data_IF_915824665357
#
_entry.id   IF_915824665357
#
_cell.length_a   1.000
_cell.length_b   1.000
_cell.length_c   1.000
_cell.angle_alpha   90.00
_cell.angle_beta   90.00
_cell.angle_gamma   90.00
#
_symmetry.space_group_name_H-M   'P 1'
#
loop_
_entity.id
_entity.type
_entity.pdbx_description
1 polymer ?
#
# COMPACT_ATOMS: atom_id res chain seq x y z
N UNK A 1 9.92 10.82 -7.65
CA UNK A 1 9.06 10.18 -6.70
C UNK A 1 10.11 9.48 -5.71
N UNK A 2 9.53 9.47 -5.02
CA UNK A 2 10.08 9.52 -3.27
C UNK A 2 9.53 8.72 -2.45
N UNK A 3 10.47 7.98 -1.47
CA UNK A 3 10.13 6.73 -0.60
C UNK A 3 10.69 7.47 0.81
N UNK A 4 10.02 7.78 1.63
CA UNK A 4 10.33 8.14 2.76
C UNK A 4 10.36 6.59 4.14
N UNK A 5 10.87 6.55 4.45
CA UNK A 5 10.77 5.60 5.37
C UNK A 5 11.88 5.59 6.86
N UNK A 6 10.51 5.64 7.84
CA UNK A 6 10.35 5.88 9.40
C UNK A 6 10.41 4.56 10.27
N UNK A 7 11.22 4.36 10.68
CA UNK A 7 11.48 2.66 11.69
C UNK A 7 11.31 3.75 12.80
N UNK A 8 9.97 3.08 13.68
CA UNK A 8 9.77 3.20 15.07
C UNK A 8 9.87 1.60 15.67
N UNK A 9 10.40 1.71 16.79
CA UNK A 9 10.96 0.65 17.63
C UNK A 9 9.55 0.35 18.24
N UNK A 10 9.24 -1.15 17.89
CA UNK A 10 8.25 -1.47 19.35
C UNK A 10 8.94 -1.98 20.21
N UNK A 11 8.00 -1.59 21.03
CA UNK A 11 8.17 -2.40 22.77
C UNK A 11 8.50 -3.52 22.91
N UNK A 12 8.97 -4.26 22.67
CA UNK A 12 9.04 -5.79 22.87
C UNK A 12 10.07 -6.21 21.45
N UNK A 13 9.30 -6.93 21.01
CA UNK A 13 10.29 -8.13 19.89
C UNK A 13 9.76 -7.71 18.40
N UNK A 14 8.71 -6.86 18.28
CA UNK A 14 8.46 -6.87 16.86
C UNK A 14 8.55 -5.61 16.32
N UNK A 15 9.60 -5.52 15.12
CA UNK A 15 9.84 -4.09 14.38
C UNK A 15 8.31 -4.01 13.61
N UNK A 16 8.92 -2.18 13.44
CA UNK A 16 7.45 -1.72 12.90
C UNK A 16 8.16 -0.24 12.21
N UNK A 17 7.91 -0.63 10.84
CA UNK A 17 8.52 0.44 9.96
C UNK A 17 6.96 1.14 9.18
N UNK A 18 7.70 2.42 8.56
CA UNK A 18 6.35 2.98 7.93
C UNK A 18 7.18 3.42 7.24
N UNK A 19 6.61 3.38 5.69
CA UNK A 19 6.81 4.31 4.43
C UNK A 19 5.94 4.91 3.76
N UNK A 20 6.03 6.23 3.07
CA UNK A 20 5.71 7.19 2.50
C UNK A 20 5.62 7.17 1.29
N UNK A 21 4.81 6.72 -0.01
CA UNK A 21 5.37 6.96 -1.32
C UNK A 21 4.73 8.02 -1.68
N UNK A 22 5.50 8.47 -2.54
CA UNK A 22 4.91 10.53 -3.22
C UNK A 22 5.51 10.77 -4.67
N UNK A 23 4.62 10.69 -5.40
CA UNK A 23 4.49 10.34 -6.50
C UNK A 23 4.00 9.77 -7.43
N UNK A 24 4.49 9.15 -8.42
CA UNK A 24 3.67 8.17 -9.21
C UNK A 24 4.07 6.78 -8.72
N UNK A 25 3.24 5.61 -8.95
CA UNK A 25 3.38 4.43 -8.83
C UNK A 25 3.10 3.95 -10.25
N UNK A 26 3.55 4.05 -11.01
CA UNK A 26 3.63 3.43 -12.55
C UNK A 26 4.51 2.76 -13.07
N UNK A 27 4.63 2.07 -14.03
CA UNK A 27 5.47 1.03 -14.85
C UNK A 27 6.47 1.73 -14.47
N UNK A 28 6.46 2.87 -15.10
CA UNK A 28 8.23 3.61 -15.31
C UNK A 28 8.52 3.57 -13.89
N UNK A 29 7.92 3.68 -12.52
CA UNK A 29 9.30 3.78 -11.06
C UNK A 29 8.88 1.95 -10.25
N UNK A 30 7.95 1.14 -11.32
CA UNK A 30 7.78 0.07 -10.60
C UNK A 30 9.12 -0.66 -10.28
N UNK A 31 9.91 -1.00 -11.22
CA UNK A 31 11.44 -1.46 -10.73
C UNK A 31 12.30 -0.65 -9.39
N UNK A 32 12.37 0.33 -9.49
CA UNK A 32 12.85 0.95 -8.49
C UNK A 32 11.80 0.89 -7.10
N UNK A 33 10.81 1.45 -6.86
CA UNK A 33 9.63 0.91 -5.97
C UNK A 33 8.99 -0.39 -5.71
N UNK A 34 9.63 -1.47 -6.51
CA UNK A 34 9.73 -2.74 -5.68
C UNK A 34 10.86 -3.04 -5.10
N UNK A 35 12.63 -2.46 -5.22
CA UNK A 35 13.65 -2.61 -4.74
C UNK A 35 13.53 -1.75 -3.33
N UNK A 36 12.73 -0.87 -3.07
CA UNK A 36 12.77 -0.30 -2.19
C UNK A 36 11.67 -0.54 -0.98
N UNK A 37 10.59 -0.78 -1.56
CA UNK A 37 9.84 -1.81 -0.82
C UNK A 37 9.82 -2.76 -0.24
N UNK A 38 10.51 -3.67 -0.81
CA UNK A 38 10.84 -4.88 -0.56
C UNK A 38 12.21 -4.89 0.23
N UNK A 39 13.11 -3.96 0.41
CA UNK A 39 14.10 -3.43 1.33
C UNK A 39 13.43 -3.18 2.41
N UNK A 40 12.26 -2.71 2.34
CA UNK A 40 11.75 -1.92 3.99
C UNK A 40 11.18 -2.86 4.44
N UNK A 41 10.36 -3.67 4.02
CA UNK A 41 9.63 -5.42 4.10
C UNK A 41 10.73 -6.13 4.56
N UNK A 42 11.70 -6.33 4.54
CA UNK A 42 12.68 -7.26 4.87
C UNK A 42 13.34 -6.68 6.13
N UNK A 43 13.14 -5.55 6.54
CA UNK A 43 13.71 -5.07 7.79
C UNK A 43 13.21 -5.07 8.87
N UNK A 44 11.82 -5.32 8.41
CA UNK A 44 10.98 -5.04 9.43
C UNK A 44 10.02 -6.00 9.56
N UNK A 45 9.02 -6.52 10.98
CA UNK A 45 8.13 -7.35 11.04
C UNK A 45 6.30 -6.82 10.54
N UNK A 46 6.20 -5.41 10.81
CA UNK A 46 5.22 -4.59 10.28
C UNK A 46 5.35 -3.63 9.35
N UNK A 47 5.23 -3.28 8.16
CA UNK A 47 4.91 -2.07 7.45
C UNK A 47 3.94 -1.95 7.16
N UNK A 48 3.80 -0.41 7.38
CA UNK A 48 2.80 0.62 7.09
C UNK A 48 2.69 1.20 5.69
N UNK A 49 2.40 1.16 4.85
CA UNK A 49 2.83 2.24 3.17
C UNK A 49 1.47 3.22 3.13
N UNK A 50 1.83 4.17 3.43
CA UNK A 50 1.43 5.44 3.22
C UNK A 50 1.16 5.73 1.73
N UNK A 51 0.01 5.55 1.67
CA UNK A 51 -0.39 6.01 -0.33
C UNK A 51 -1.28 7.48 -0.44
N UNK A 52 -0.93 7.96 0.46
CA UNK A 52 -1.70 9.47 0.42
C UNK A 52 -0.82 10.78 -0.20
N UNK A 53 0.43 10.32 -0.33
CA UNK A 53 1.18 11.62 -1.42
C UNK A 53 1.18 11.19 -3.09
N UNK A 54 0.55 9.54 -3.51
CA UNK A 54 0.46 9.20 -4.76
C UNK A 54 -0.17 10.21 -5.43
N UNK A 55 0.35 10.42 -6.17
CA UNK A 55 -0.86 11.13 -7.32
C UNK A 55 -1.09 10.45 -8.82
N UNK A 56 -0.56 9.83 -8.82
CA UNK A 56 -0.92 8.88 -10.12
C UNK A 56 -0.55 7.54 -9.92
N UNK A 57 -1.47 6.62 -10.27
CA UNK A 57 -1.33 4.90 -10.25
C UNK A 57 -1.84 3.86 -11.41
N UNK A 58 -0.88 3.16 -11.48
CA UNK A 58 -1.77 2.37 -13.01
C UNK A 58 -1.48 0.67 -12.21
N UNK A 59 -1.67 -0.20 -13.09
CA UNK A 59 -1.57 -1.45 -12.77
C UNK A 59 -0.25 -1.97 -11.99
N UNK A 60 0.75 -1.44 -12.76
CA UNK A 60 2.08 -2.06 -12.18
C UNK A 60 2.49 -1.65 -10.44
N UNK A 61 1.73 -0.33 -10.01
CA UNK A 61 1.73 0.16 -8.78
C UNK A 61 1.12 -1.09 -8.16
N UNK A 62 -0.47 -1.24 -8.40
CA UNK A 62 -0.89 -2.00 -7.80
C UNK A 62 -0.65 -3.55 -7.18
N UNK A 63 0.17 -3.78 -8.66
CA UNK A 63 0.78 -5.01 -8.92
C UNK A 63 2.09 -5.42 -7.33
N UNK A 64 2.55 -4.20 -6.97
CA UNK A 64 3.53 -4.07 -6.19
C UNK A 64 2.57 -4.00 -5.01
N UNK A 65 1.68 -3.43 -4.70
CA UNK A 65 0.85 -3.57 -3.44
C UNK A 65 0.17 -5.34 -3.00
N UNK A 66 0.06 -5.78 -4.14
CA UNK A 66 -0.10 -7.32 -4.31
C UNK A 66 0.86 -7.86 -3.65
N UNK A 67 2.36 -7.55 -4.48
CA UNK A 67 3.27 -8.53 -4.08
C UNK A 67 3.67 -8.21 -2.51
N UNK A 68 3.58 -7.42 -2.16
CA UNK A 68 4.15 -6.93 -0.87
C UNK A 68 3.07 -7.70 0.21
N UNK A 69 1.35 -7.77 -0.30
CA UNK A 69 0.65 -8.45 0.60
C UNK A 69 1.14 -9.88 0.74
N UNK A 70 1.58 -10.74 -0.71
CA UNK A 70 1.64 -11.74 -0.49
C UNK A 70 3.16 -12.33 -0.17
N UNK A 71 4.01 -11.37 0.19
CA UNK A 71 4.84 -12.02 0.58
C UNK A 71 4.78 -11.91 2.07
N UNK A 72 4.03 -10.86 2.94
CA UNK A 72 3.81 -10.61 4.23
C UNK A 72 2.95 -12.31 4.08
N UNK A 73 2.02 -12.49 3.70
CA UNK A 73 0.99 -13.57 4.30
C UNK A 73 2.24 -14.87 4.11
N UNK A 74 3.10 -14.82 3.14
CA UNK A 74 4.40 -16.10 3.71
C UNK A 74 5.28 -15.80 4.57
N UNK A 75 5.56 -15.02 4.80
CA UNK A 75 6.73 -15.06 5.86
C UNK A 75 5.86 -14.75 7.53
N UNK A 76 4.84 -14.47 7.67
CA UNK A 76 4.21 -13.82 9.21
C UNK A 76 4.26 -12.89 9.04
N UNK A 77 4.23 -11.79 8.55
CA UNK A 77 4.50 -10.65 8.86
C UNK A 77 3.08 -9.82 8.21
N UNK A 78 2.89 -8.56 8.82
CA UNK A 78 2.42 -7.72 7.63
C UNK A 78 2.79 -6.34 7.31
N UNK A 79 1.47 -6.34 6.58
CA UNK A 79 1.55 -5.16 5.59
C UNK A 79 0.22 -4.68 5.53
N UNK A 80 0.17 -3.56 5.73
CA UNK A 80 -1.21 -2.20 5.93
C UNK A 80 -0.88 -1.38 5.44
N UNK A 81 -2.06 -1.21 4.01
CA UNK A 81 -2.26 0.12 3.79
C UNK A 81 -2.87 1.47 4.52
N UNK A 82 -2.49 2.37 5.07
CA UNK A 82 -2.72 3.08 6.22
C UNK A 82 -3.45 4.53 5.51
N UNK A 83 -2.86 5.14 4.85
CA UNK A 83 -3.50 6.41 4.45
C UNK A 83 -3.87 6.28 2.90
N UNK A 84 -4.26 6.34 1.78
CA UNK A 84 -4.93 6.62 0.34
C UNK A 84 -4.88 8.21 -0.23
N UNK A 85 -4.49 8.01 -1.47
CA UNK A 85 -4.82 9.05 -2.17
C UNK A 85 -5.95 8.85 -2.49
N UNK A 86 -6.71 10.09 -3.67
CA UNK A 86 -7.60 9.66 -4.50
C UNK A 86 -6.80 8.71 -5.88
N UNK A 87 -5.88 8.86 -5.88
CA UNK A 87 -5.67 7.89 -6.86
C UNK A 87 -5.28 6.55 -6.44
N UNK A 88 -4.67 6.55 -5.59
CA UNK A 88 -4.35 5.00 -5.35
C UNK A 88 -6.37 3.89 -4.55
N UNK A 89 -7.01 4.87 -4.27
CA UNK A 89 -8.24 4.94 -3.96
C UNK A 89 -9.36 4.58 -4.93
N UNK A 90 -9.09 5.23 -6.43
CA UNK A 90 -9.89 4.36 -7.36
C UNK A 90 -9.40 3.50 -7.87
N UNK A 91 -7.82 3.14 -8.32
CA UNK A 91 -7.01 1.68 -8.64
C UNK A 91 -7.34 0.55 -7.76
N UNK A 92 -7.80 0.50 -6.27
CA UNK A 92 -8.41 0.13 -5.62
C UNK A 92 -10.04 -0.54 -5.90
N UNK A 93 -10.47 0.39 -6.09
CA UNK A 93 -11.89 0.03 -6.16
C UNK A 93 -12.07 -0.29 -7.51
N UNK A 94 -11.57 0.03 -8.41
CA UNK A 94 -11.37 -0.69 -9.67
C UNK A 94 -11.12 -1.88 -10.05
N UNK A 95 -10.05 -2.65 -9.05
CA UNK A 95 -10.14 -4.40 -8.89
C UNK A 95 -10.56 -4.75 -7.96
N UNK A 96 -11.66 -4.17 -6.92
CA UNK A 96 -12.26 -4.30 -6.04
C UNK A 96 -11.30 -5.07 -5.27
N UNK A 97 -10.11 -4.52 -4.73
CA UNK A 97 -8.83 -4.91 -3.71
C UNK A 97 -8.81 -4.55 -2.55
N UNK A 98 -9.44 -3.90 -2.20
CA UNK A 98 -10.14 -3.16 -0.77
C UNK A 98 -10.07 -4.36 0.22
N UNK A 99 -10.91 -5.20 -0.53
CA UNK A 99 -10.99 -6.71 1.02
C UNK A 99 -10.23 -7.75 0.95
N UNK A 100 -8.78 -7.54 0.02
CA UNK A 100 -8.09 -8.50 -0.09
C UNK A 100 -7.11 -8.04 0.81
N UNK A 101 -6.70 -6.70 0.59
CA UNK A 101 -5.71 -6.30 2.21
C UNK A 101 -6.42 -6.35 2.77
N UNK A 102 -7.20 -6.55 3.35
CA UNK A 102 -7.62 -6.60 5.07
C UNK A 102 -7.61 -4.82 5.63
N UNK A 103 -7.66 -4.13 5.08
CA UNK A 103 -7.01 -3.03 5.63
C UNK A 103 -8.58 -2.07 5.34
N UNK A 104 -8.87 -1.46 6.44
CA UNK A 104 -10.18 -0.48 6.09
C UNK A 104 -9.43 0.48 5.43
N UNK A 105 -10.52 1.02 3.97
CA UNK A 105 -10.24 1.86 3.63
C UNK A 105 -11.10 3.15 4.26
N UNK A 106 -10.01 4.36 4.52
CA UNK A 106 -10.68 5.18 4.87
C UNK A 106 -11.11 5.97 3.98
N UNK A 107 -12.48 5.83 3.13
CA UNK A 107 -12.60 6.72 2.18
C UNK A 107 -13.96 7.80 3.03
N UNK A 108 -13.56 8.42 2.82
CA UNK A 108 -14.02 9.72 3.79
C UNK A 108 -15.26 10.36 2.84
N UNK A 109 -15.43 9.93 1.24
CA UNK A 109 -16.54 10.71 1.13
C UNK A 109 -16.75 9.56 0.36
N UNK A 110 -16.83 8.44 0.12
CA UNK A 110 -17.45 7.64 -0.81
C UNK A 110 -18.45 7.21 -0.10
N UNK A 111 -19.56 7.16 -0.88
CA UNK A 111 -20.77 6.52 -0.24
C UNK A 111 -20.49 5.09 -1.26
N UNK A 112 -20.21 4.48 -1.12
CA UNK A 112 -19.86 3.45 -1.68
C UNK A 112 -20.89 2.57 -2.50
N UNK A 113 -21.06 2.72 -3.02
CA UNK A 113 -21.60 2.17 -3.47
C UNK A 113 -22.22 2.13 -4.23
N UNK A 114 -23.20 2.36 -3.86
CA UNK A 114 -23.81 2.55 -4.47
C UNK A 114 -23.23 2.05 -5.10
N UNK A 115 -23.17 2.14 -5.62
CA UNK A 115 -23.29 2.85 -7.10
C UNK A 115 -23.21 1.79 -7.76
N UNK A 116 -23.26 0.46 -7.74
CA UNK A 116 -22.65 0.21 -7.89
C UNK A 116 -23.23 -0.89 -8.51
N UNK A 117 -23.49 -1.27 -8.41
CA UNK A 117 -23.18 -1.61 -8.81
C UNK A 117 -23.83 -1.67 -9.13
N UNK A 118 -24.16 -2.16 -9.65
CA UNK A 118 -24.22 -2.22 -9.93
C UNK A 118 -24.38 -2.63 -10.85
N UNK A 119 -24.33 -2.53 -10.77
CA UNK A 119 -24.61 -3.10 -10.56
C UNK A 119 -24.82 -3.37 -11.24
#
# INVERSE_FOLDING_TARGET
MTISNTTSKSRGKRKHNKVSIEGTMTIYEAATQKRDLLSAFNSTDELEVDLSGVTEMDSAGLQLLVLLKREAFKEGKQVRLVAHSVASLEVLEVYNLGTYFGDQLVISSRPKTERRRRS
#
